data_IF_609016973943
#
_entry.id   IF_609016973943
#
_cell.length_a   1.000
_cell.length_b   1.000
_cell.length_c   1.000
_cell.angle_alpha   90.00
_cell.angle_beta   90.00
_cell.angle_gamma   90.00
#
_symmetry.space_group_name_H-M   'P 1'
#
loop_
_entity.id
_entity.type
_entity.pdbx_description
1 polymer ?
#
# COMPACT_ATOMS: atom_id res chain seq x y z
N UNK A 1 27.91 -29.61 68.40
CA UNK A 1 28.52 -30.51 67.43
C UNK A 1 27.22 -30.18 66.01
N UNK A 2 27.71 -29.59 64.83
CA UNK A 2 28.96 -29.52 64.12
C UNK A 2 28.76 -28.25 63.29
N UNK A 3 29.74 -27.67 63.51
CA UNK A 3 30.88 -26.75 62.63
C UNK A 3 30.79 -26.00 61.29
N UNK A 4 31.01 -25.29 61.52
CA UNK A 4 31.35 -23.97 60.53
C UNK A 4 31.58 -24.24 59.50
N UNK A 5 31.24 -23.48 58.19
CA UNK A 5 31.81 -23.47 57.40
C UNK A 5 32.92 -22.15 57.54
N UNK A 6 33.94 -22.31 57.57
CA UNK A 6 35.45 -20.98 56.71
C UNK A 6 36.61 -21.63 56.42
N UNK A 7 36.93 -21.51 55.04
CA UNK A 7 37.94 -20.36 54.32
C UNK A 7 39.47 -21.47 54.15
N UNK A 8 39.34 -21.50 52.98
CA UNK A 8 40.93 -21.42 52.56
C UNK A 8 41.03 -21.11 50.91
N UNK A 9 42.20 -20.02 51.03
CA UNK A 9 42.64 -19.16 49.35
C UNK A 9 43.58 -20.11 48.66
N UNK A 10 44.06 -19.48 47.22
CA UNK A 10 44.92 -18.26 47.31
C UNK A 10 44.63 -17.69 45.51
N UNK A 11 45.40 -16.46 46.21
CA UNK A 11 46.16 -15.67 45.16
C UNK A 11 47.46 -16.09 45.17
N UNK A 12 48.23 -16.25 44.13
CA UNK A 12 49.08 -15.68 43.21
C UNK A 12 50.25 -17.06 42.07
N UNK A 13 50.57 -16.90 41.24
CA UNK A 13 51.38 -17.61 40.42
C UNK A 13 51.51 -17.33 38.74
N UNK A 14 52.10 -16.07 38.90
CA UNK A 14 52.83 -15.91 36.96
C UNK A 14 53.73 -16.91 36.44
N UNK A 15 53.53 -17.39 35.52
CA UNK A 15 54.38 -17.20 34.24
C UNK A 15 55.10 -19.05 34.37
N UNK A 16 55.74 -19.39 33.34
CA UNK A 16 55.00 -19.72 31.95
C UNK A 16 55.51 -21.06 31.31
N UNK A 17 54.23 -21.40 29.64
CA UNK A 17 55.54 -22.73 29.02
C UNK A 17 55.76 -22.30 27.93
N UNK A 18 57.37 -22.53 27.38
CA UNK A 18 57.54 -23.05 26.84
C UNK A 18 57.72 -23.58 26.03
N UNK A 19 57.80 -23.27 24.84
CA UNK A 19 58.21 -24.77 23.43
C UNK A 19 58.30 -25.89 23.74
N UNK A 20 57.41 -26.58 22.71
CA UNK A 20 57.03 -26.12 21.18
C UNK A 20 56.71 -27.92 20.62
N UNK A 21 56.05 -28.00 19.77
CA UNK A 21 55.72 -29.38 18.75
C UNK A 21 54.53 -28.55 18.03
N UNK A 22 54.99 -27.79 16.88
CA UNK A 22 54.61 -28.07 15.33
C UNK A 22 53.24 -28.52 14.90
N UNK A 23 52.51 -28.05 14.42
CA UNK A 23 51.77 -28.17 13.11
C UNK A 23 51.11 -26.51 12.63
N UNK A 24 51.70 -26.25 11.38
CA UNK A 24 51.14 -25.75 10.60
C UNK A 24 50.22 -24.77 10.97
N UNK A 25 50.55 -23.50 10.40
CA UNK A 25 50.02 -21.94 10.38
C UNK A 25 50.30 -21.62 8.68
N UNK A 26 49.37 -21.48 7.73
CA UNK A 26 49.43 -20.41 6.70
C UNK A 26 48.37 -20.32 5.78
N UNK A 27 47.66 -19.34 6.12
CA UNK A 27 46.65 -18.51 5.00
C UNK A 27 45.08 -18.95 5.40
N UNK A 28 44.41 -17.82 6.02
CA UNK A 28 43.41 -17.55 5.91
C UNK A 28 42.83 -17.12 4.53
N UNK A 29 42.25 -17.65 4.00
CA UNK A 29 41.05 -16.99 3.20
C UNK A 29 39.71 -17.93 2.72
N UNK A 30 39.03 -17.88 4.01
CA UNK A 30 37.44 -18.38 3.65
C UNK A 30 36.78 -17.81 2.70
N UNK A 31 36.19 -17.87 1.72
CA UNK A 31 35.55 -16.83 0.87
C UNK A 31 33.84 -17.06 1.62
N UNK A 32 33.94 -15.97 1.72
CA UNK A 32 32.17 -15.54 2.06
C UNK A 32 31.39 -15.70 1.26
N UNK A 33 30.77 -16.53 1.32
CA UNK A 33 29.54 -17.24 0.48
C UNK A 33 28.59 -16.76 0.93
N UNK A 34 27.53 -15.55 0.50
CA UNK A 34 26.42 -15.38 0.83
C UNK A 34 25.54 -16.53 0.37
N UNK A 35 25.14 -17.55 1.48
CA UNK A 35 24.23 -18.56 0.75
C UNK A 35 23.01 -17.44 0.63
N UNK A 36 23.10 -17.47 -0.49
CA UNK A 36 21.70 -16.87 -0.99
C UNK A 36 20.20 -17.61 -0.74
N UNK A 37 19.76 -18.08 0.83
CA UNK A 37 18.53 -17.94 1.22
C UNK A 37 17.69 -17.54 0.31
N UNK A 38 16.62 -17.90 -0.41
CA UNK A 38 15.60 -17.24 -0.86
C UNK A 38 14.50 -17.29 -0.06
N UNK A 39 14.80 -16.34 1.32
CA UNK A 39 14.31 -15.96 2.34
C UNK A 39 14.37 -14.14 2.10
N UNK A 40 13.91 -13.27 1.51
CA UNK A 40 13.52 -12.22 1.90
C UNK A 40 12.60 -11.71 0.84
N UNK A 41 11.57 -12.15 -0.05
CA UNK A 41 11.20 -11.87 -0.69
C UNK A 41 9.82 -10.50 -0.40
N UNK A 42 9.43 -10.89 0.82
CA UNK A 42 8.44 -10.07 1.50
C UNK A 42 8.87 -9.25 3.02
N UNK A 43 9.58 -8.28 2.67
CA UNK A 43 9.66 -7.41 3.74
C UNK A 43 8.95 -6.48 3.14
N UNK A 44 8.13 -5.61 3.91
CA UNK A 44 7.33 -4.77 4.04
C UNK A 44 7.73 -3.25 2.99
N UNK A 45 8.86 -3.36 2.05
CA UNK A 45 9.06 -1.94 1.62
C UNK A 45 8.36 -2.07 0.39
N UNK A 46 7.13 -2.01 0.25
CA UNK A 46 6.31 -1.50 -0.99
C UNK A 46 6.64 -0.38 -1.77
N UNK A 47 6.94 -0.43 -2.79
CA UNK A 47 7.47 0.58 -3.57
C UNK A 47 7.01 2.14 -3.12
N UNK A 48 7.56 2.77 -3.22
CA UNK A 48 6.51 4.13 -3.06
C UNK A 48 6.14 4.04 -4.19
N UNK A 49 4.37 4.55 -4.16
CA UNK A 49 3.73 4.24 -5.25
C UNK A 49 3.53 5.51 -6.09
N UNK A 50 4.00 5.92 -6.96
CA UNK A 50 3.78 7.09 -7.63
C UNK A 50 2.78 7.50 -7.10
N UNK A 51 2.84 8.76 -6.71
CA UNK A 51 2.12 9.88 -6.10
C UNK A 51 1.34 10.59 -7.85
N UNK A 52 2.56 10.60 -8.78
CA UNK A 52 2.28 11.44 -9.89
C UNK A 52 1.90 10.12 -11.47
N UNK A 53 1.82 9.37 -10.96
CA UNK A 53 1.09 8.27 -12.38
C UNK A 53 -0.39 8.44 -12.21
N UNK A 54 -1.20 8.92 -13.26
CA UNK A 54 -2.61 8.86 -13.14
C UNK A 54 -2.91 7.90 -14.03
N UNK A 55 -4.12 7.38 -13.80
CA UNK A 55 -4.70 6.51 -14.71
C UNK A 55 -6.35 6.71 -15.30
N UNK A 56 -6.44 6.24 -16.99
CA UNK A 56 -8.10 7.23 -17.21
C UNK A 56 -8.74 5.48 -16.47
N UNK A 57 -10.06 6.55 -16.76
CA UNK A 57 -11.27 5.53 -16.36
C UNK A 57 -11.42 4.09 -16.91
N UNK A 58 -11.37 3.83 -17.97
CA UNK A 58 -11.36 2.78 -18.18
C UNK A 58 -10.57 1.70 -18.00
N UNK A 59 -8.55 2.23 -17.84
CA UNK A 59 -7.60 1.20 -16.47
C UNK A 59 -8.19 1.01 -15.49
N UNK A 60 -8.86 2.37 -14.45
CA UNK A 60 -9.29 2.52 -13.47
C UNK A 60 -10.54 1.45 -13.20
N UNK A 61 -11.45 1.45 -13.98
CA UNK A 61 -12.61 0.29 -14.17
C UNK A 61 -12.25 -1.21 -14.25
N UNK A 62 -11.11 -1.04 -15.00
CA UNK A 62 -10.77 -2.72 -15.31
C UNK A 62 -9.73 -3.30 -14.30
N UNK A 63 -8.79 -2.06 -13.64
CA UNK A 63 -8.35 -2.81 -12.61
C UNK A 63 -9.01 -2.94 -11.09
N UNK A 64 -9.85 -2.22 -11.01
CA UNK A 64 -10.99 -2.21 -9.74
C UNK A 64 -11.84 -2.99 -9.87
N UNK A 65 -12.49 -3.75 -11.25
CA UNK A 65 -13.55 -4.94 -11.51
C UNK A 65 -15.05 -4.04 -11.49
N UNK A 66 -14.63 -2.81 -11.60
CA UNK A 66 -16.18 -1.74 -11.84
C UNK A 66 -16.51 -1.53 -13.17
N UNK A 67 -17.89 -1.42 -13.38
CA UNK A 67 -17.87 -0.61 -14.85
C UNK A 67 -17.86 0.71 -14.56
N UNK A 68 -17.34 1.67 -15.68
CA UNK A 68 -17.98 2.55 -16.27
C UNK A 68 -18.63 3.70 -15.44
N UNK A 69 -20.20 3.09 -15.56
CA UNK A 69 -21.21 3.90 -15.01
C UNK A 69 -21.25 3.85 -12.95
N UNK A 70 -20.47 2.78 -12.69
CA UNK A 70 -20.15 2.62 -11.05
C UNK A 70 -19.10 4.24 -10.98
N UNK A 71 -17.89 3.80 -12.06
CA UNK A 71 -16.83 4.83 -11.84
C UNK A 71 -18.05 5.92 -11.76
N UNK A 72 -18.34 6.90 -12.74
CA UNK A 72 -18.79 8.26 -12.74
C UNK A 72 -19.63 8.24 -12.15
N UNK A 73 -21.13 7.36 -11.67
CA UNK A 73 -21.90 7.89 -10.32
C UNK A 73 -20.98 7.62 -9.38
N UNK A 74 -20.06 7.34 -8.73
CA UNK A 74 -19.22 7.68 -7.95
C UNK A 74 -18.33 8.93 -7.43
N UNK A 75 -17.55 9.23 -8.71
CA UNK A 75 -17.36 10.48 -8.36
C UNK A 75 -18.07 11.35 -8.83
N UNK A 76 -19.37 11.59 -9.60
CA UNK A 76 -20.20 12.80 -9.99
C UNK A 76 -21.24 12.71 -8.23
N UNK A 77 -20.59 11.65 -7.17
CA UNK A 77 -21.55 11.78 -6.02
C UNK A 77 -20.78 12.07 -4.82
N UNK A 78 -19.49 12.17 -5.35
CA UNK A 78 -18.09 12.51 -4.59
C UNK A 78 -17.68 11.67 -3.47
N UNK A 79 -18.25 9.99 -3.53
CA UNK A 79 -17.56 8.89 -2.84
C UNK A 79 -16.16 8.61 -3.13
N UNK A 80 -15.54 8.59 -4.66
CA UNK A 80 -14.48 8.37 -5.05
C UNK A 80 -14.06 9.74 -5.85
N UNK A 81 -12.83 10.41 -5.89
CA UNK A 81 -12.98 11.86 -6.40
C UNK A 81 -11.35 11.41 -7.29
N UNK A 82 -11.26 12.10 -8.70
CA UNK A 82 -9.70 11.69 -9.13
C UNK A 82 -8.98 12.52 -8.56
N UNK A 83 -8.03 11.92 -7.51
CA UNK A 83 -7.10 12.92 -7.17
C UNK A 83 -5.81 13.51 -7.83
N UNK A 84 -5.77 13.07 -9.08
CA UNK A 84 -3.77 13.36 -10.04
C UNK A 84 -4.65 14.29 -10.78
N UNK A 85 -5.96 14.14 -11.91
CA UNK A 85 -6.56 15.66 -12.45
C UNK A 85 -7.96 15.46 -12.38
N UNK A 86 -8.92 15.99 -11.89
CA UNK A 86 -10.38 16.37 -11.95
C UNK A 86 -10.72 16.56 -13.69
N UNK A 87 -11.53 16.36 -14.24
CA UNK A 87 -12.22 16.25 -15.66
C UNK A 87 -12.61 17.92 -15.39
N UNK A 88 -11.88 18.45 -16.02
CA UNK A 88 -11.85 20.38 -16.62
C UNK A 88 -12.52 20.55 -17.81
N UNK A 89 -13.80 20.57 -18.50
CA UNK A 89 -13.76 20.84 -19.83
C UNK A 89 -13.93 19.54 -20.79
N UNK A 90 -14.36 19.83 -22.16
CA UNK A 90 -14.23 18.26 -23.13
C UNK A 90 -13.35 18.35 -23.34
N UNK A 91 -12.04 18.16 -22.94
CA UNK A 91 -10.82 17.94 -23.26
C UNK A 91 -9.48 17.30 -22.18
N UNK A 92 -10.08 17.63 -21.39
CA UNK A 92 -8.81 16.65 -20.17
C UNK A 92 -9.39 15.58 -19.13
N UNK A 93 -9.17 14.58 -19.60
CA UNK A 93 -9.81 13.57 -19.25
C UNK A 93 -9.21 13.35 -17.59
N UNK A 94 -10.44 12.62 -16.83
CA UNK A 94 -10.49 12.00 -15.04
C UNK A 94 -8.67 11.48 -15.04
N UNK A 95 -7.92 11.75 -14.16
CA UNK A 95 -6.76 10.72 -13.93
C UNK A 95 -7.21 10.60 -12.43
N UNK A 96 -7.19 8.83 -12.24
CA UNK A 96 -7.11 8.76 -11.21
C UNK A 96 -5.90 8.34 -10.45
N UNK A 97 -5.76 8.26 -9.38
CA UNK A 97 -3.97 8.11 -8.76
C UNK A 97 -4.06 6.55 -8.18
N UNK A 98 -3.07 5.45 -8.10
CA UNK A 98 -3.45 4.14 -7.78
C UNK A 98 -4.49 3.93 -6.45
N UNK A 99 -3.81 4.70 -5.11
CA UNK A 99 -5.00 5.20 -4.22
C UNK A 99 -6.36 5.64 -4.40
N UNK A 100 -6.81 6.22 -5.19
CA UNK A 100 -8.43 6.35 -5.87
C UNK A 100 -8.54 4.86 -6.34
N UNK A 101 -7.64 4.10 -7.35
CA UNK A 101 -8.10 2.76 -7.38
C UNK A 101 -8.54 1.88 -6.43
N UNK A 102 -7.40 1.79 -5.58
CA UNK A 102 -7.58 0.82 -4.34
C UNK A 102 -8.83 1.02 -3.75
N UNK A 103 -9.26 2.09 -3.38
CA UNK A 103 -10.75 2.64 -2.99
C UNK A 103 -11.66 2.17 -3.82
N UNK A 104 -11.71 2.02 -4.81
CA UNK A 104 -12.58 1.93 -5.81
C UNK A 104 -13.22 0.42 -5.82
N UNK A 105 -11.74 -0.43 -5.70
CA UNK A 105 -11.86 -1.86 -5.86
C UNK A 105 -12.03 -2.14 -4.16
N UNK A 106 -11.99 -1.52 -3.17
CA UNK A 106 -12.60 -1.76 -1.95
C UNK A 106 -13.71 -1.69 -1.63
N UNK A 107 -14.34 -0.33 -2.21
CA UNK A 107 -15.75 -0.15 -2.46
C UNK A 107 -16.52 -1.42 -3.19
N UNK A 108 -15.86 -1.90 -4.29
CA UNK A 108 -16.44 -3.18 -5.12
C UNK A 108 -16.58 -4.30 -4.16
N UNK A 109 -15.32 -4.61 -3.59
CA UNK A 109 -15.89 -5.48 -1.99
C UNK A 109 -16.50 -5.25 -1.07
N UNK A 110 -16.67 -4.48 -0.67
CA UNK A 110 -17.74 -4.32 -0.32
C UNK A 110 -19.03 -4.03 -0.33
N UNK A 111 -19.47 -4.16 -1.58
CA UNK A 111 -20.77 -3.86 -2.39
C UNK A 111 -21.35 -5.18 -2.56
N UNK A 112 -19.85 -6.11 -3.18
CA UNK A 112 -20.33 -7.41 -2.92
C UNK A 112 -20.16 -8.53 -1.85
N UNK A 113 -20.62 -7.78 -0.81
CA UNK A 113 -20.77 -8.41 0.29
C UNK A 113 -21.83 -8.36 1.00
N UNK A 114 -23.07 -7.76 -0.18
CA UNK A 114 -23.82 -7.25 0.56
C UNK A 114 -23.89 -5.69 1.49
N UNK A 115 -22.96 -4.87 1.23
CA UNK A 115 -22.89 -4.02 2.54
C UNK A 115 -23.55 -2.72 1.83
N UNK A 116 -24.34 -1.77 1.77
CA UNK A 116 -25.18 -0.69 1.35
C UNK A 116 -24.22 0.68 0.99
N UNK A 117 -24.47 0.68 0.39
CA UNK A 117 -24.08 2.07 -0.63
C UNK A 117 -23.45 3.42 0.75
N UNK A 118 -24.81 3.90 1.35
CA UNK A 118 -24.85 4.22 2.21
C UNK A 118 -23.66 4.15 3.81
N UNK A 119 -23.92 2.96 4.06
CA UNK A 119 -23.05 2.18 5.01
C UNK A 119 -21.35 2.50 4.46
N UNK A 120 -21.07 2.31 3.47
CA UNK A 120 -19.80 2.38 2.65
C UNK A 120 -19.50 3.81 2.80
N UNK A 121 -20.42 4.71 2.47
CA UNK A 121 -20.35 6.22 2.05
C UNK A 121 -19.66 6.79 3.85
N UNK A 122 -20.45 6.33 4.89
CA UNK A 122 -20.50 6.78 6.16
C UNK A 122 -18.98 5.76 6.73
N UNK A 123 -18.47 4.55 6.59
CA UNK A 123 -17.44 4.29 6.88
C UNK A 123 -16.12 4.85 5.98
N UNK A 124 -16.12 5.36 4.69
CA UNK A 124 -15.00 6.03 3.83
C UNK A 124 -14.77 7.43 4.58
N UNK A 125 -16.10 8.02 5.68
CA UNK A 125 -15.95 9.19 5.78
C UNK A 125 -15.37 9.40 7.19
N UNK A 126 -15.63 7.68 7.83
CA UNK A 126 -14.67 7.90 9.30
C UNK A 126 -13.53 7.71 9.15
N UNK A 127 -13.05 7.07 8.22
CA UNK A 127 -11.40 6.36 7.78
C UNK A 127 -10.53 7.46 7.31
N UNK A 128 -11.46 8.53 6.62
CA UNK A 128 -10.79 10.31 6.24
C UNK A 128 -10.30 10.44 7.28
N UNK A 129 -11.26 10.68 8.36
CA UNK A 129 -11.47 11.69 9.33
C UNK A 129 -9.64 11.57 10.80
N UNK A 130 -9.67 10.19 10.63
CA UNK A 130 -8.48 9.80 11.09
C UNK A 130 -6.90 9.16 10.53
N UNK A 131 -6.39 9.63 9.16
CA UNK A 131 -5.92 9.44 8.19
C UNK A 131 -5.08 9.36 8.17
N UNK A 132 -5.39 7.69 7.32
CA UNK A 132 -4.35 6.48 6.80
C UNK A 132 -3.45 6.98 5.95
N UNK A 133 -2.11 6.55 6.21
CA UNK A 133 -1.20 6.66 6.12
C UNK A 133 -0.46 5.77 5.40
N UNK A 134 -0.68 4.04 6.68
CA UNK A 134 -0.30 3.32 5.99
C UNK A 134 -1.58 2.11 5.46
N UNK A 135 -1.96 1.69 4.60
CA UNK A 135 -3.14 0.91 4.38
C UNK A 135 -2.61 -0.45 4.13
N UNK A 136 -1.03 -1.00 4.27
CA UNK A 136 -0.78 -2.10 3.75
C UNK A 136 -1.28 -3.12 4.79
N UNK A 137 -1.04 -2.38 6.31
CA UNK A 137 -0.81 -3.45 7.47
C UNK A 137 -2.65 -3.32 7.62
N UNK A 138 -3.40 -2.79 7.32
CA UNK A 138 -4.78 -2.48 7.70
C UNK A 138 -5.69 -3.78 6.92
N UNK A 139 -6.29 -4.20 8.35
CA UNK A 139 -7.72 -4.71 7.65
C UNK A 139 -8.73 -4.30 8.15
N UNK A 140 -10.10 -4.33 6.93
CA UNK A 140 -11.02 -3.28 7.38
C UNK A 140 -12.58 -4.96 7.43
N UNK A 141 -12.67 -4.66 8.85
CA UNK A 141 -14.05 -5.67 9.31
C UNK A 141 -15.26 -5.00 8.85
N UNK A 142 -16.23 -5.76 8.62
CA UNK A 142 -17.67 -5.51 8.47
C UNK A 142 -18.69 -6.43 9.14
N UNK A 143 -19.41 -5.95 9.78
CA UNK A 143 -20.59 -7.16 10.04
C UNK A 143 -21.95 -7.23 9.46
N UNK A 144 -21.39 -5.82 8.30
CA UNK A 144 -22.96 -5.53 7.13
C UNK A 144 -23.61 -4.48 7.97
N UNK A 145 -23.38 -3.78 9.48
CA UNK A 145 -23.87 -2.70 9.54
C UNK A 145 -22.54 -1.64 9.39
N UNK A 146 -21.64 -1.77 10.26
CA UNK A 146 -20.47 -0.84 10.58
C UNK A 146 -19.49 -1.54 10.29
N UNK A 147 -18.54 -0.18 9.67
CA UNK A 147 -16.68 -0.88 8.77
C UNK A 147 -15.75 -0.88 10.12
N UNK A 148 -15.01 -1.57 10.77
CA UNK A 148 -13.98 -1.07 11.51
C UNK A 148 -12.74 -1.28 10.85
N UNK A 149 -11.80 -1.18 11.34
CA UNK A 149 -10.36 -0.95 10.76
C UNK A 149 -9.98 -1.14 11.43
N UNK A 150 -8.59 -2.69 11.73
CA UNK A 150 -8.04 -3.19 12.28
C UNK A 150 -6.74 -3.07 11.93
N UNK A 151 -5.33 -2.61 12.39
CA UNK A 151 -4.05 -2.80 12.05
C UNK A 151 -3.12 -3.87 13.09
N UNK A 152 -3.47 -4.92 13.84
CA UNK A 152 -3.42 -5.60 14.36
C UNK A 152 -4.09 -6.90 14.33
N UNK A 153 -3.82 -8.27 13.98
CA UNK A 153 -4.83 -9.54 14.29
C UNK A 153 -5.19 -9.63 15.71
N UNK A 154 -4.64 -9.34 16.85
CA UNK A 154 -5.68 -9.02 18.20
C UNK A 154 -6.65 -7.98 18.45
N UNK A 155 -6.84 -6.90 17.42
CA UNK A 155 -8.28 -6.17 17.51
C UNK A 155 -9.32 -6.77 16.54
N UNK A 156 -8.64 -7.99 14.97
CA UNK A 156 -9.30 -8.83 14.77
C UNK A 156 -10.33 -10.03 15.18
N UNK A 157 -8.97 -10.63 16.44
CA UNK A 157 -9.54 -11.13 17.23
C UNK A 157 -10.61 -11.15 18.25
N UNK A 158 -10.78 -9.99 18.87
CA UNK A 158 -11.17 -8.85 19.47
C UNK A 158 -13.08 -9.05 19.12
N UNK A 159 -12.52 -8.75 18.14
CA UNK A 159 -14.39 -8.22 17.28
C UNK A 159 -14.69 -9.84 17.11
N UNK A 160 -14.31 -10.79 16.00
CA UNK A 160 -14.59 -11.85 16.55
C UNK A 160 -15.26 -12.82 17.43
N UNK A 161 -14.37 -12.74 18.40
CA UNK A 161 -15.39 -12.91 19.99
C UNK A 161 -16.28 -12.92 20.41
N UNK A 162 -16.89 -11.96 19.69
CA UNK A 162 -18.57 -11.81 20.01
C UNK A 162 -19.53 -12.90 19.00
N UNK A 163 -18.78 -14.04 18.86
CA UNK A 163 -20.14 -14.61 18.18
C UNK A 163 -20.97 -14.17 16.90
N UNK A 164 -20.47 -13.00 16.56
CA UNK A 164 -20.91 -12.54 14.78
C UNK A 164 -20.34 -13.22 13.74
N UNK A 165 -20.79 -13.56 12.57
CA UNK A 165 -20.04 -13.31 11.58
C UNK A 165 -19.66 -11.82 10.97
N UNK A 166 -18.45 -11.77 11.01
CA UNK A 166 -17.69 -10.77 10.41
C UNK A 166 -17.14 -10.80 8.87
N UNK A 167 -16.97 -9.84 7.47
CA UNK A 167 -16.33 -9.74 6.54
C UNK A 167 -15.04 -9.25 6.95
N UNK A 168 -14.31 -9.75 6.23
CA UNK A 168 -12.78 -9.05 6.26
C UNK A 168 -11.98 -9.05 5.16
N UNK A 169 -11.58 -7.67 4.56
CA UNK A 169 -10.60 -6.95 3.78
C UNK A 169 -9.31 -6.93 4.08
N UNK A 170 -8.41 -7.80 3.65
CA UNK A 170 -6.98 -7.12 4.02
C UNK A 170 -6.46 -6.89 3.42
N UNK A 171 -6.50 -4.98 3.11
CA UNK A 171 -6.32 -3.95 2.11
C UNK A 171 -4.57 -4.39 2.00
N UNK A 172 -3.94 -4.68 2.35
CA UNK A 172 -2.59 -5.27 1.74
C UNK A 172 -2.30 -6.25 0.85
N UNK A 173 -3.38 -6.95 0.77
CA UNK A 173 -3.89 -7.91 -0.24
C UNK A 173 -4.24 -7.00 -1.73
N UNK A 174 -5.20 -6.61 -1.08
CA UNK A 174 -6.16 -5.78 -2.65
C UNK A 174 -4.96 -4.76 -3.27
N UNK A 175 -3.80 -4.32 -2.46
CA UNK A 175 -2.91 -3.12 -3.04
C UNK A 175 -1.98 -4.43 -3.89
N UNK A 176 -1.53 -5.83 -3.48
CA UNK A 176 -0.48 -6.25 -4.43
C UNK A 176 -1.37 -7.24 -5.73
N UNK A 177 -2.56 -7.10 -5.34
CA UNK A 177 -3.51 -7.47 -6.51
C UNK A 177 -3.28 -6.50 -7.93
N UNK A 178 -3.50 -4.68 -6.71
CA UNK A 178 -3.70 -4.04 -7.42
C UNK A 178 -2.51 -3.70 -8.49
N UNK A 179 -1.35 -3.64 -7.59
CA UNK A 179 -0.16 -3.43 -8.17
C UNK A 179 0.28 -4.64 -9.38
N UNK A 180 -0.02 -5.90 -9.19
CA UNK A 180 0.25 -6.37 -10.44
C UNK A 180 -0.76 -5.49 -11.28
N UNK A 181 -2.05 -5.88 -11.46
CA UNK A 181 -3.10 -5.75 -12.47
C UNK A 181 -2.27 -4.23 -13.45
N UNK A 182 -1.63 -3.44 -12.42
CA UNK A 182 -1.76 -1.81 -13.13
C UNK A 182 0.13 -1.97 -13.73
N UNK A 183 0.61 -2.63 -13.11
CA UNK A 183 2.53 -2.85 -13.73
C UNK A 183 2.31 -3.07 -14.99
N UNK A 184 1.51 -3.73 -15.28
CA UNK A 184 1.19 -4.43 -17.17
C UNK A 184 0.52 -3.49 -17.87
N UNK A 185 -0.09 -2.18 -17.39
CA UNK A 185 -0.92 -0.85 -18.04
C UNK A 185 -0.62 0.00 -18.18
N UNK A 186 -0.78 0.71 -19.44
CA UNK A 186 -0.15 2.00 -19.77
C UNK A 186 -0.71 3.68 -18.74
N UNK A 187 0.46 3.58 -17.45
CA UNK A 187 -0.55 4.94 -16.56
C UNK A 187 0.52 6.21 -17.48
N UNK A 188 -0.21 6.84 -17.29
CA UNK A 188 0.09 8.06 -17.68
C UNK A 188 0.74 9.02 -16.79
N UNK A 189 1.97 9.34 -17.28
CA UNK A 189 2.84 10.40 -15.98
C UNK A 189 1.76 11.88 -16.20
N UNK A 190 1.41 12.89 -14.83
CA UNK A 190 0.72 14.02 -14.67
C UNK A 190 1.75 15.19 -15.17
N UNK A 191 2.09 14.79 -16.54
CA UNK A 191 2.97 16.26 -16.83
C UNK A 191 1.95 17.38 -16.99
N UNK A 192 1.97 18.37 -16.07
CA UNK A 192 0.75 19.39 -16.28
C UNK A 192 1.28 20.59 -17.68
N UNK A 193 1.86 19.88 -18.78
CA UNK A 193 2.40 20.41 -20.29
C UNK A 193 0.75 21.12 -20.33
N UNK A 194 0.13 22.48 -19.83
CA UNK A 194 -0.60 23.14 -20.29
C UNK A 194 0.26 23.86 -21.33
N UNK A 195 0.41 22.93 -22.51
CA UNK A 195 0.91 24.30 -23.89
C UNK A 195 -0.60 24.73 -24.09
N UNK A 196 -0.04 26.01 -24.34
CA UNK A 196 -1.43 26.63 -24.92
C UNK A 196 -1.75 25.99 -26.20
N UNK A 197 -2.81 25.42 -26.48
CA UNK A 197 -3.18 24.97 -27.44
C UNK A 197 -3.78 26.44 -28.29
N UNK A 198 -3.49 27.28 -28.57
CA UNK A 198 -3.35 28.35 -29.54
C UNK A 198 -4.71 27.69 -30.62
N UNK A 199 -5.69 27.94 -30.47
CA UNK A 199 -6.55 27.15 -31.00
C UNK A 199 -6.54 27.91 -33.06
N UNK A 200 -5.87 27.20 -33.68
CA UNK A 200 -6.10 27.71 -35.36
C UNK A 200 -7.90 28.14 -35.52
N UNK A 201 -8.49 27.63 -35.09
CA UNK A 201 -9.95 27.85 -35.36
C UNK A 201 -10.40 29.22 -35.35
N UNK A 202 -9.57 29.53 -33.54
CA UNK A 202 -9.56 30.83 -33.07
C UNK A 202 -8.75 31.96 -34.02
N UNK A 203 -7.91 31.48 -34.28
CA UNK A 203 -6.80 32.56 -35.29
C UNK A 203 -7.97 32.73 -36.92
N UNK A 204 -8.18 31.48 -37.40
CA UNK A 204 -8.96 31.58 -38.75
C UNK A 204 -10.44 32.49 -38.53
N UNK A 205 -11.17 32.85 -37.43
CA UNK A 205 -12.10 33.22 -37.37
C UNK A 205 -11.97 34.78 -37.24
N UNK A 206 -10.55 35.58 -36.15
CA UNK A 206 -10.53 36.75 -36.05
C UNK A 206 -10.19 36.97 -37.50
N UNK A 207 -9.05 36.54 -38.32
CA UNK A 207 -8.56 37.08 -39.88
C UNK A 207 -9.92 37.17 -40.75
N UNK A 208 -11.21 36.83 -39.99
CA UNK A 208 -12.65 36.98 -41.38
C UNK A 208 -13.55 38.11 -40.97
N UNK A 209 -13.37 38.29 -39.97
CA UNK A 209 -14.37 39.76 -39.09
C UNK A 209 -13.64 40.87 -39.33
N UNK A 210 -12.29 40.98 -40.03
CA UNK A 210 -11.38 42.38 -40.84
C UNK A 210 -11.63 42.00 -42.32
N UNK A 211 -12.83 42.41 -42.39
CA UNK A 211 -12.93 42.26 -44.09
C UNK A 211 -14.45 43.18 -44.50
#
# INVERSE_FOLDING_TARGET
>A
MEFDRDDAPPSNGRLPPKRGTVDSSREVQQENQPEIGQELLFDGDFSPVPEDVGFRGPVACNAAGITYRQLDYWARTGLVTPTIREAVGSGNPRLYSFRDILILKVIKRLIDAGISLQQIRRAIEHLRARGVNDLTEVTLMSDGVSVFECTSDHEVIDLLRGGQGMFGIALGSVWKDLEGSLLELPGEQSQATAAPSDDELSRRRRAREVG
#
